data_IF_598854009067
#
_entry.id   IF_598854009067
#
_cell.length_a   1.000
_cell.length_b   1.000
_cell.length_c   1.000
_cell.angle_alpha   90.00
_cell.angle_beta   90.00
_cell.angle_gamma   90.00
#
_symmetry.space_group_name_H-M   'P 1'
#
loop_
_entity.id
_entity.type
_entity.pdbx_description
1 polymer ?
#
# COMPACT_ATOMS: atom_id res chain seq x y z
N UNK A 1 22.59 -1.04 -29.85
CA UNK A 1 22.38 -1.42 -28.27
C UNK A 1 22.58 -0.24 -27.86
N UNK A 2 23.40 0.57 -27.89
CA UNK A 2 23.78 1.36 -26.83
C UNK A 2 22.71 3.00 -26.66
N UNK A 3 21.83 2.93 -27.51
CA UNK A 3 20.40 3.73 -27.99
C UNK A 3 19.56 3.20 -27.25
N UNK A 4 19.56 1.73 -27.30
CA UNK A 4 18.31 0.46 -26.85
C UNK A 4 18.44 0.66 -25.13
N UNK A 5 19.77 0.66 -24.74
CA UNK A 5 20.14 0.42 -23.44
C UNK A 5 19.80 1.64 -22.73
N UNK A 6 19.66 3.17 -23.29
CA UNK A 6 19.79 4.62 -23.13
C UNK A 6 18.31 4.35 -23.05
N UNK A 7 17.49 4.42 -24.22
CA UNK A 7 15.62 4.37 -23.97
C UNK A 7 15.55 3.46 -22.71
N UNK A 8 15.86 2.57 -22.51
CA UNK A 8 14.91 1.60 -21.46
C UNK A 8 14.87 2.21 -20.19
N UNK A 9 16.84 2.76 -20.10
CA UNK A 9 16.92 3.71 -18.69
C UNK A 9 16.08 4.49 -18.64
N UNK A 10 15.83 5.64 -19.61
CA UNK A 10 14.86 6.46 -19.17
C UNK A 10 13.24 6.29 -19.49
N UNK A 11 13.25 5.47 -19.77
CA UNK A 11 11.70 4.87 -19.55
C UNK A 11 11.12 4.74 -18.20
N UNK A 12 12.59 3.87 -17.70
CA UNK A 12 11.89 3.73 -16.30
C UNK A 12 12.47 5.13 -14.94
N UNK A 13 13.14 6.06 -15.55
CA UNK A 13 13.12 7.28 -14.71
C UNK A 13 11.60 8.26 -14.75
N UNK A 14 11.00 8.01 -15.56
CA UNK A 14 9.78 8.69 -15.98
C UNK A 14 8.72 7.71 -14.73
N UNK A 15 8.62 6.71 -14.73
CA UNK A 15 7.85 6.18 -13.47
C UNK A 15 7.89 5.87 -12.12
N UNK A 16 9.01 6.58 -12.16
CA UNK A 16 9.24 7.64 -10.02
C UNK A 16 8.70 8.75 -9.82
N UNK A 17 7.80 9.37 -10.80
CA UNK A 17 7.25 10.53 -10.59
C UNK A 17 5.67 10.39 -10.19
N UNK A 18 5.67 9.56 -8.97
CA UNK A 18 4.28 8.95 -8.64
C UNK A 18 4.19 9.89 -7.35
N UNK A 19 3.04 10.93 -7.32
CA UNK A 19 2.22 11.56 -6.83
C UNK A 19 2.26 11.63 -5.29
N UNK A 20 3.70 13.29 -4.80
CA UNK A 20 3.60 13.69 -4.28
C UNK A 20 2.18 14.48 -3.74
N UNK A 21 1.15 14.01 -2.73
CA UNK A 21 -0.05 14.48 -2.74
C UNK A 21 0.35 15.17 -1.12
N UNK A 22 0.72 16.30 -0.63
CA UNK A 22 0.92 17.14 0.54
C UNK A 22 -0.76 16.94 0.56
N UNK A 23 -1.41 16.01 1.77
CA UNK A 23 -2.25 16.35 2.46
C UNK A 23 -2.01 17.57 3.59
N UNK A 24 -2.19 18.91 3.56
CA UNK A 24 -2.43 19.77 4.11
C UNK A 24 -2.92 19.58 5.56
N UNK A 25 -2.84 19.14 6.69
CA UNK A 25 -3.61 19.57 7.44
C UNK A 25 -3.44 20.60 7.99
N UNK A 26 -4.60 21.70 8.15
CA UNK A 26 -4.57 22.99 8.96
C UNK A 26 -4.34 22.89 10.17
N UNK A 27 -3.28 23.47 10.79
CA UNK A 27 -3.04 23.81 12.28
C UNK A 27 -4.14 24.60 12.85
N UNK A 28 -4.86 23.80 13.65
CA UNK A 28 -5.95 24.41 14.02
C UNK A 28 -5.38 25.30 15.94
N UNK A 29 -5.70 26.57 15.73
CA UNK A 29 -5.78 27.67 16.97
C UNK A 29 -6.60 27.90 17.57
N UNK A 30 -6.43 26.75 18.57
CA UNK A 30 -7.27 26.72 19.89
C UNK A 30 -7.14 28.09 21.01
N UNK A 31 -7.87 28.30 22.16
CA UNK A 31 -7.58 28.46 22.87
C UNK A 31 -6.77 28.05 23.92
N UNK A 32 -6.02 28.79 24.71
CA UNK A 32 -4.85 28.04 25.60
C UNK A 32 -5.61 26.55 26.60
N UNK A 33 -6.29 27.31 27.22
CA UNK A 33 -7.53 26.33 28.01
C UNK A 33 -8.02 25.24 27.37
N UNK A 34 -8.54 25.54 26.62
CA UNK A 34 -8.74 23.62 25.00
C UNK A 34 -7.51 23.11 24.78
N UNK A 35 -6.50 23.83 24.67
CA UNK A 35 -5.32 23.04 23.78
C UNK A 35 -4.51 22.39 25.00
N UNK A 36 -4.41 22.62 26.49
CA UNK A 36 -4.51 22.45 27.73
C UNK A 36 -5.13 20.83 28.93
N UNK A 37 -6.06 20.83 27.96
CA UNK A 37 -7.30 20.06 28.25
C UNK A 37 -7.40 18.58 27.70
N UNK A 38 -7.40 19.29 26.17
CA UNK A 38 -6.88 18.10 25.17
C UNK A 38 -5.57 17.61 25.30
N UNK A 39 -4.51 18.05 25.29
CA UNK A 39 -2.82 17.63 25.93
C UNK A 39 -3.16 16.93 26.96
N UNK A 40 -3.60 17.49 28.30
CA UNK A 40 -3.80 16.62 29.25
C UNK A 40 -4.50 15.33 29.03
N UNK A 41 -5.49 14.96 28.13
CA UNK A 41 -6.43 13.72 28.02
C UNK A 41 -5.73 12.63 26.60
N UNK A 42 -4.60 13.09 25.88
CA UNK A 42 -3.54 12.41 24.94
C UNK A 42 -2.84 11.86 25.91
N UNK A 43 -2.04 12.92 27.04
CA UNK A 43 -1.42 11.88 28.20
C UNK A 43 -1.80 11.45 28.93
N UNK A 44 -3.22 11.37 29.81
CA UNK A 44 -4.01 9.97 30.24
C UNK A 44 -4.42 8.72 29.58
N UNK A 45 -4.45 9.00 27.86
CA UNK A 45 -4.09 7.81 27.21
C UNK A 45 -2.58 6.90 26.71
N UNK A 46 -1.70 7.69 26.89
CA UNK A 46 -0.71 7.19 26.95
C UNK A 46 -0.34 6.52 28.43
N UNK A 47 -0.74 6.91 29.41
CA UNK A 47 -0.13 6.74 30.64
C UNK A 47 -1.25 5.35 30.84
N UNK A 48 -2.00 5.32 30.30
CA UNK A 48 -3.55 4.09 30.41
C UNK A 48 -3.04 2.91 29.45
N UNK A 49 -2.22 3.09 28.29
CA UNK A 49 -1.28 2.11 27.76
C UNK A 49 -0.11 1.64 27.63
N UNK A 50 0.79 2.41 28.34
CA UNK A 50 1.80 1.98 29.07
C UNK A 50 1.52 1.33 30.59
N UNK A 51 0.78 1.34 31.22
CA UNK A 51 0.14 0.74 32.15
C UNK A 51 -0.75 -0.82 31.96
N UNK A 52 -1.27 -0.90 30.97
CA UNK A 52 -1.72 -2.02 30.16
C UNK A 52 -0.45 -3.10 29.73
N UNK A 53 0.46 -2.38 29.34
CA UNK A 53 1.55 -2.91 28.48
C UNK A 53 2.26 -3.60 29.71
N UNK A 54 2.27 -2.83 30.48
CA UNK A 54 3.55 -3.32 31.84
C UNK A 54 2.59 -4.10 32.88
N UNK A 55 1.68 -4.09 32.92
CA UNK A 55 0.58 -4.66 34.41
C UNK A 55 -0.10 -6.01 33.62
N UNK A 56 -0.57 -5.91 32.30
CA UNK A 56 -1.56 -6.55 31.46
C UNK A 56 -2.84 -6.80 31.98
N UNK A 57 -2.98 -5.51 32.55
CA UNK A 57 -4.88 -5.11 33.05
C UNK A 57 -5.19 -4.69 32.31
N UNK A 58 -6.68 -5.36 31.96
CA UNK A 58 -7.59 -5.06 31.30
C UNK A 58 -7.49 -3.64 30.90
N UNK A 59 -7.64 -3.03 29.93
CA UNK A 59 -8.75 -1.95 29.31
C UNK A 59 -9.94 -2.20 29.74
N UNK A 60 -10.90 -1.78 30.54
CA UNK A 60 -12.21 -2.16 30.26
C UNK A 60 -13.16 -1.48 29.55
N UNK A 61 -12.52 -1.34 27.83
CA UNK A 61 -13.63 -0.70 26.72
C UNK A 61 -13.02 -1.40 25.74
N UNK A 62 -13.98 -2.20 24.98
CA UNK A 62 -14.45 -3.00 23.69
C UNK A 62 -14.30 -2.04 22.59
N UNK A 63 -14.24 -0.93 22.78
CA UNK A 63 -14.20 -0.17 21.61
C UNK A 63 -13.17 -0.22 20.21
N UNK A 64 -13.63 -0.69 19.62
CA UNK A 64 -12.77 -0.82 18.10
C UNK A 64 -11.21 0.03 18.22
N UNK A 65 -11.85 1.24 18.96
CA UNK A 65 -10.76 2.47 19.10
C UNK A 65 -9.60 1.92 20.08
N UNK A 66 -9.94 1.64 21.23
CA UNK A 66 -9.26 1.46 22.24
C UNK A 66 -8.07 -0.27 21.69
N UNK A 67 -9.08 -0.78 20.47
CA UNK A 67 -8.38 -2.07 20.45
C UNK A 67 -7.07 -2.03 19.84
N UNK A 68 -7.66 -1.02 18.61
CA UNK A 68 -6.23 -0.51 17.68
C UNK A 68 -5.42 -0.01 18.25
N UNK A 69 -5.41 1.05 19.60
CA UNK A 69 -4.71 1.81 19.90
C UNK A 69 -3.99 0.43 20.84
N UNK A 70 -4.59 0.16 21.46
CA UNK A 70 -3.43 -0.78 22.33
C UNK A 70 -2.52 -1.86 21.41
N UNK A 71 -3.03 -2.11 20.44
CA UNK A 71 -2.75 -2.98 19.03
C UNK A 71 -1.24 -2.15 18.73
N UNK A 72 -1.49 -0.68 18.27
CA UNK A 72 -0.69 0.19 17.73
C UNK A 72 0.44 0.54 18.33
N UNK A 73 0.44 0.82 19.94
CA UNK A 73 1.21 0.59 21.25
C UNK A 73 1.64 -0.16 21.19
N UNK A 74 1.28 -1.52 21.99
CA UNK A 74 2.09 -2.54 21.39
C UNK A 74 3.13 -3.00 20.44
N UNK A 75 2.70 -2.55 19.09
CA UNK A 75 3.82 -2.68 18.10
C UNK A 75 4.95 -1.84 18.00
N UNK A 76 4.52 -0.61 18.58
CA UNK A 76 5.80 0.76 18.54
C UNK A 76 6.49 0.57 19.87
N UNK A 77 5.90 0.12 21.14
CA UNK A 77 6.59 -0.03 22.42
C UNK A 77 7.97 -0.58 22.24
N UNK A 78 7.89 -1.70 21.57
CA UNK A 78 9.30 -2.61 21.73
C UNK A 78 10.69 -1.41 20.92
N UNK A 79 9.77 -0.14 19.89
CA UNK A 79 11.00 0.19 19.34
C UNK A 79 11.16 1.65 19.85
N UNK A 80 10.20 2.24 20.67
CA UNK A 80 10.47 3.10 21.39
C UNK A 80 11.37 3.05 22.40
N UNK A 81 11.77 1.70 23.33
CA UNK A 81 12.41 1.62 24.21
C UNK A 81 11.86 2.43 25.38
N UNK A 82 12.61 2.46 26.45
CA UNK A 82 12.44 2.36 27.72
C UNK A 82 11.69 4.11 27.84
N UNK A 83 10.47 4.38 27.94
CA UNK A 83 9.71 5.65 28.64
C UNK A 83 10.03 5.95 30.39
N UNK A 84 10.35 7.50 30.44
CA UNK A 84 10.67 7.65 31.72
C UNK A 84 9.23 8.85 32.21
N UNK A 85 8.12 7.95 32.32
CA UNK A 85 6.54 8.41 32.81
C UNK A 85 6.42 8.80 33.59
N UNK A 86 7.07 8.13 35.21
CA UNK A 86 6.74 8.63 36.62
C UNK A 86 7.63 9.38 36.87
N UNK A 87 9.41 10.23 37.00
CA UNK A 87 10.09 10.68 37.23
C UNK A 87 9.76 12.32 36.56
N UNK A 88 10.33 13.15 37.17
CA UNK A 88 10.51 14.69 36.49
C UNK A 88 9.14 15.09 35.83
N UNK A 89 7.95 15.38 36.61
CA UNK A 89 6.46 15.77 35.97
C UNK A 89 7.00 17.13 36.22
N UNK A 90 6.05 17.64 35.07
CA UNK A 90 5.73 19.31 35.13
C UNK A 90 4.12 19.28 36.40
N UNK A 91 4.67 20.97 36.46
CA UNK A 91 3.16 21.52 37.40
C UNK A 91 2.29 21.42 37.18
N UNK A 92 1.71 20.25 35.69
CA UNK A 92 0.33 19.82 35.42
C UNK A 92 0.76 18.44 35.91
N UNK A 93 1.71 17.48 36.11
CA UNK A 93 1.87 16.43 36.54
C UNK A 93 2.05 15.42 35.03
N UNK A 94 2.47 16.37 34.15
CA UNK A 94 3.02 15.74 32.63
C UNK A 94 4.15 15.26 32.72
N UNK A 95 4.66 14.51 32.26
CA UNK A 95 6.15 13.32 32.31
C UNK A 95 6.74 13.99 31.42
N UNK A 96 7.73 14.81 31.67
CA UNK A 96 8.88 15.37 30.39
C UNK A 96 9.57 14.57 29.46
N UNK A 97 9.01 13.15 29.53
CA UNK A 97 9.27 12.02 28.60
C UNK A 97 7.97 12.78 27.09
N UNK A 98 7.04 13.38 27.62
CA UNK A 98 5.64 13.59 27.13
C UNK A 98 6.14 14.85 26.79
N UNK A 99 5.96 15.53 25.23
CA UNK A 99 5.65 16.67 24.67
C UNK A 99 4.57 16.83 23.76
N UNK A 100 3.80 18.04 23.67
CA UNK A 100 2.89 18.56 23.19
C UNK A 100 3.39 18.90 21.81
N UNK A 101 2.45 18.58 20.41
CA UNK A 101 3.56 18.65 18.91
C UNK A 101 2.49 19.71 18.65
N UNK A 102 1.07 19.25 18.34
CA UNK A 102 0.43 19.89 17.28
C UNK A 102 -1.06 19.83 17.47
N UNK A 103 -1.98 20.28 17.18
CA UNK A 103 -3.72 20.27 17.09
C UNK A 103 -3.83 20.24 15.89
N UNK A 104 -4.05 19.38 15.09
CA UNK A 104 -4.57 19.56 13.45
C UNK A 104 -6.16 19.12 13.41
N UNK A 105 -6.59 19.75 12.17
CA UNK A 105 -7.95 19.30 11.15
C UNK A 105 -7.75 18.11 10.65
N UNK A 106 -8.28 17.27 10.44
CA UNK A 106 -8.41 15.99 9.21
C UNK A 106 -9.83 16.61 7.90
N UNK A 107 -10.08 15.87 7.73
CA UNK A 107 -10.79 16.32 6.37
C UNK A 107 -12.39 15.83 6.83
N UNK A 108 -12.86 15.55 7.66
CA UNK A 108 -13.56 14.95 8.48
C UNK A 108 -14.46 16.23 9.26
N UNK A 109 -13.26 16.98 9.43
CA UNK A 109 -13.42 18.65 10.68
C UNK A 109 -12.77 18.13 12.05
N UNK A 110 -12.55 16.77 12.09
CA UNK A 110 -12.36 16.47 13.60
C UNK A 110 -10.87 16.55 13.62
N UNK A 111 -10.41 17.04 14.89
CA UNK A 111 -9.38 17.31 15.65
C UNK A 111 -8.47 16.44 15.85
N UNK A 112 -7.19 16.33 15.52
CA UNK A 112 -6.11 15.31 15.48
C UNK A 112 -5.26 15.52 16.35
N UNK A 113 -5.25 15.73 17.68
CA UNK A 113 -3.68 15.50 18.84
C UNK A 113 -2.78 14.83 18.87
N UNK A 114 -1.57 15.35 18.44
CA UNK A 114 -0.02 14.96 18.60
C UNK A 114 0.25 15.35 19.36
N UNK A 115 0.89 14.22 20.49
CA UNK A 115 1.99 14.35 21.38
C UNK A 115 3.17 13.45 20.97
N UNK A 116 4.50 14.10 21.19
CA UNK A 116 5.95 13.06 20.84
C UNK A 116 5.97 12.57 22.25
N UNK A 117 6.51 11.40 22.29
CA UNK A 117 7.03 10.23 23.37
C UNK A 117 8.07 10.50 23.28
N UNK A 118 9.17 10.53 23.98
CA UNK A 118 10.63 10.60 24.01
C UNK A 118 11.12 9.24 24.83
N UNK A 119 11.27 8.17 23.79
CA UNK A 119 12.31 6.68 24.29
C UNK A 119 13.69 7.10 24.31
N UNK A 120 13.98 5.50 24.87
CA UNK A 120 15.82 5.09 24.94
C UNK A 120 15.74 5.03 23.71
N UNK A 121 15.06 4.76 22.74
CA UNK A 121 15.39 4.09 21.47
C UNK A 121 15.28 4.82 20.15
N UNK A 122 13.85 4.87 19.88
CA UNK A 122 12.76 6.20 19.05
C UNK A 122 12.19 6.83 20.15
N UNK A 123 11.96 8.15 19.08
CA UNK A 123 11.00 8.83 19.66
C UNK A 123 9.39 8.38 19.21
N UNK A 124 8.17 8.55 19.64
CA UNK A 124 7.07 8.22 18.97
C UNK A 124 6.11 9.20 18.88
N UNK A 125 5.43 9.60 17.88
CA UNK A 125 3.90 10.14 18.04
C UNK A 125 2.59 9.83 18.78
N UNK A 126 1.73 9.81 19.59
CA UNK A 126 0.39 9.56 19.74
C UNK A 126 -0.42 10.77 18.92
N UNK A 127 -1.35 9.61 18.19
CA UNK A 127 -2.31 10.71 17.72
C UNK A 127 -3.85 10.44 17.89
N UNK A 128 -4.47 11.17 18.67
CA UNK A 128 -5.47 11.18 19.34
C UNK A 128 -6.41 11.90 18.53
N UNK A 129 -7.46 11.34 17.66
CA UNK A 129 -8.19 12.00 16.90
C UNK A 129 -9.41 12.08 17.78
N UNK A 130 -10.49 13.10 17.81
CA UNK A 130 -11.38 13.27 18.15
C UNK A 130 -12.51 13.83 17.47
N UNK A 131 -13.75 14.01 17.84
CA UNK A 131 -14.74 14.99 17.16
C UNK A 131 -14.87 16.07 17.79
N UNK A 132 -14.58 17.35 17.73
CA UNK A 132 -15.06 18.69 18.69
C UNK A 132 -16.25 18.49 19.05
N UNK A 133 -17.47 18.08 18.33
CA UNK A 133 -18.94 18.76 19.03
C UNK A 133 -19.04 17.89 20.06
N UNK A 134 -18.94 16.67 20.42
CA UNK A 134 -19.52 16.08 21.30
C UNK A 134 -17.96 15.21 22.01
N UNK A 135 -16.75 15.65 21.64
CA UNK A 135 -15.34 14.71 22.39
C UNK A 135 -15.24 13.48 22.00
N UNK A 136 -16.48 12.55 21.33
CA UNK A 136 -16.01 11.26 21.06
C UNK A 136 -14.93 10.96 20.62
N UNK A 137 -14.08 9.53 20.99
CA UNK A 137 -12.78 9.41 20.27
C UNK A 137 -12.73 8.70 19.18
N UNK A 138 -12.21 9.21 17.94
CA UNK A 138 -12.84 8.47 16.64
C UNK A 138 -11.97 7.26 16.19
N UNK A 139 -10.21 7.80 16.86
CA UNK A 139 -9.08 7.00 16.55
C UNK A 139 -8.14 7.82 17.51
N UNK A 140 -7.05 6.79 17.87
CA UNK A 140 -6.19 6.95 18.86
C UNK A 140 -5.08 5.64 18.47
N UNK A 141 -3.30 6.35 17.83
CA UNK A 141 -2.68 5.37 17.00
C UNK A 141 -1.36 5.74 18.06
N UNK A 142 -0.27 5.13 18.00
CA UNK A 142 1.16 5.35 17.79
C UNK A 142 2.14 5.25 17.08
N UNK A 143 3.03 5.94 16.44
CA UNK A 143 3.63 5.85 15.31
C UNK A 143 5.40 6.03 16.00
N UNK A 144 6.13 4.95 15.00
CA UNK A 144 7.72 5.49 15.40
C UNK A 144 8.21 6.28 15.07
N UNK A 145 9.07 7.30 15.49
CA UNK A 145 9.65 8.20 14.54
C UNK A 145 11.28 7.27 14.38
N UNK A 146 10.93 6.47 12.92
CA UNK A 146 12.58 6.14 12.28
C UNK A 146 13.55 7.26 11.51
N UNK A 147 14.70 7.60 11.38
CA UNK A 147 15.29 8.48 11.20
C UNK A 147 15.31 8.43 9.23
N UNK A 148 15.56 8.98 8.71
CA UNK A 148 15.73 8.87 7.30
C UNK A 148 16.32 7.53 6.67
N UNK A 149 17.74 7.33 7.43
CA UNK A 149 18.96 6.19 7.10
C UNK A 149 18.08 5.02 7.87
N UNK A 150 17.52 4.63 8.86
CA UNK A 150 16.71 3.43 9.66
C UNK A 150 15.74 3.11 8.27
N UNK A 151 14.91 3.96 7.87
CA UNK A 151 13.71 3.73 7.12
C UNK A 151 14.59 3.29 5.50
N UNK A 152 15.72 3.61 5.60
CA UNK A 152 16.11 4.06 4.08
C UNK A 152 17.01 2.25 4.23
N UNK A 153 17.46 2.23 5.26
CA UNK A 153 17.77 0.53 5.61
C UNK A 153 16.84 -0.55 5.82
N UNK A 154 15.46 -0.23 6.46
CA UNK A 154 14.84 -0.96 6.04
C UNK A 154 13.90 -1.64 4.88
N UNK A 155 14.58 -0.59 3.93
CA UNK A 155 13.57 -0.76 2.70
C UNK A 155 14.31 -1.13 1.81
N UNK A 156 15.87 -1.12 1.86
CA UNK A 156 16.80 -1.71 1.53
C UNK A 156 16.78 -3.26 2.09
N UNK A 157 16.77 -3.36 2.71
CA UNK A 157 16.44 -4.84 3.43
C UNK A 157 15.88 -5.44 2.66
N UNK A 158 13.77 -4.69 2.90
CA UNK A 158 12.96 -5.70 1.77
C UNK A 158 13.52 -5.72 0.50
N UNK A 159 13.83 -4.70 -0.07
CA UNK A 159 14.36 -4.57 -1.43
C UNK A 159 15.39 -6.16 -2.08
N UNK A 160 16.12 -5.91 -1.02
CA UNK A 160 17.33 -7.61 -1.03
C UNK A 160 16.22 -8.29 -0.30
N UNK A 161 15.85 -8.61 -0.37
CA UNK A 161 14.85 -10.00 0.20
C UNK A 161 13.65 -10.25 -1.28
N UNK A 162 12.95 -9.09 -1.94
CA UNK A 162 12.28 -9.17 -2.49
C UNK A 162 13.01 -9.51 -4.24
N UNK A 163 13.76 -8.15 -4.16
CA UNK A 163 14.49 -8.15 -5.70
C UNK A 163 15.74 -9.25 -5.94
N UNK A 164 16.83 -9.45 -4.71
CA UNK A 164 17.88 -10.14 -4.70
C UNK A 164 17.14 -11.74 -4.89
N UNK A 165 16.36 -12.40 -4.53
CA UNK A 165 15.68 -13.50 -4.46
C UNK A 165 15.42 -14.35 -5.68
N UNK A 166 14.97 -12.79 -6.98
CA UNK A 166 13.72 -13.05 -7.93
C UNK A 166 15.58 -12.91 -8.61
N UNK A 167 16.26 -12.03 -8.34
CA UNK A 167 18.07 -12.03 -9.19
C UNK A 167 18.92 -13.24 -8.96
N UNK A 168 18.91 -13.71 -8.30
CA UNK A 168 19.17 -15.22 -7.74
C UNK A 168 18.80 -16.57 -8.33
N UNK A 169 17.52 -16.27 -8.64
CA UNK A 169 17.01 -18.03 -9.46
C UNK A 169 16.93 -17.37 -10.29
N UNK A 170 16.60 -16.15 -11.11
CA UNK A 170 17.40 -16.12 -12.82
C UNK A 170 18.84 -16.76 -12.83
N UNK A 171 19.84 -15.87 -11.69
CA UNK A 171 21.62 -16.46 -12.10
C UNK A 171 21.40 -18.12 -11.99
N UNK A 172 20.84 -18.52 -11.24
CA UNK A 172 20.32 -20.06 -10.66
C UNK A 172 20.20 -20.82 -12.06
N UNK A 173 18.72 -20.22 -12.93
CA UNK A 173 18.50 -20.96 -13.95
C UNK A 173 19.54 -20.56 -15.05
N UNK A 174 20.38 -19.61 -15.34
CA UNK A 174 20.96 -19.55 -16.41
C UNK A 174 22.25 -20.23 -15.83
N UNK A 175 22.65 -20.44 -15.33
CA UNK A 175 23.57 -21.48 -15.10
C UNK A 175 23.10 -23.21 -14.86
N UNK A 176 22.13 -23.25 -14.77
CA UNK A 176 21.57 -24.56 -14.77
C UNK A 176 21.72 -24.66 -16.13
N UNK A 177 21.01 -23.76 -17.24
CA UNK A 177 21.36 -24.02 -18.76
C UNK A 177 22.35 -24.31 -19.38
N UNK A 178 23.71 -23.32 -18.54
CA UNK A 178 24.63 -23.58 -19.01
C UNK A 178 25.12 -24.55 -18.95
N UNK A 179 24.95 -25.50 -17.50
CA UNK A 179 25.89 -26.96 -17.36
C UNK A 179 25.05 -28.06 -18.06
N UNK A 180 23.97 -27.82 -18.27
CA UNK A 180 23.02 -28.74 -19.17
C UNK A 180 23.65 -28.85 -21.04
N UNK A 181 23.88 -27.38 -21.49
CA UNK A 181 24.82 -27.35 -22.57
C UNK A 181 26.22 -27.52 -22.90
N UNK A 182 26.80 -27.89 -21.47
CA UNK A 182 28.07 -28.32 -21.60
C UNK A 182 28.40 -29.47 -21.21
N UNK A 183 26.91 -30.62 -20.84
CA UNK A 183 27.51 -32.02 -20.71
C UNK A 183 26.32 -32.78 -22.08
N UNK A 184 25.60 -32.03 -22.75
CA UNK A 184 24.62 -32.58 -23.88
C UNK A 184 25.30 -32.04 -24.33
N UNK A 185 26.45 -32.68 -25.38
CA UNK A 185 27.41 -32.31 -26.38
C UNK A 185 26.70 -31.79 -27.54
N UNK A 186 26.89 -30.20 -27.94
CA UNK A 186 26.16 -29.47 -29.41
C UNK A 186 25.34 -30.55 -30.30
N UNK A 187 23.85 -30.52 -29.68
CA UNK A 187 22.86 -31.07 -30.42
C UNK A 187 22.51 -29.38 -31.45
N UNK A 188 22.83 -29.23 -32.81
CA UNK A 188 22.84 -28.21 -33.77
C UNK A 188 21.42 -28.44 -33.67
N UNK A 189 20.41 -27.63 -33.28
CA UNK A 189 18.99 -27.85 -33.95
C UNK A 189 19.22 -26.66 -34.87
N UNK A 190 18.50 -27.75 -35.98
CA UNK A 190 18.01 -26.90 -37.00
C UNK A 190 16.79 -25.62 -36.83
N UNK A 191 17.57 -24.63 -37.38
CA UNK A 191 16.73 -23.38 -37.00
C UNK A 191 15.58 -23.84 -38.10
N UNK A 192 14.72 -24.52 -37.95
CA UNK A 192 13.44 -24.73 -38.32
C UNK A 192 12.54 -23.70 -36.79
N UNK A 193 12.87 -22.28 -37.96
CA UNK A 193 11.67 -21.00 -37.48
C UNK A 193 10.00 -21.88 -38.11
N UNK A 194 9.71 -22.61 -37.43
CA UNK A 194 8.24 -23.16 -37.22
C UNK A 194 7.49 -21.53 -37.14
N UNK A 195 7.34 -21.06 -38.34
CA UNK A 195 6.19 -19.85 -37.98
C UNK A 195 4.56 -20.13 -37.61
N UNK A 196 4.41 -21.03 -36.21
CA UNK A 196 3.46 -21.03 -35.39
C UNK A 196 2.68 -20.21 -35.94
N UNK A 197 2.19 -20.18 -36.92
CA UNK A 197 0.83 -20.04 -37.67
C UNK A 197 -0.33 -20.43 -36.10
N UNK A 198 -0.28 -19.46 -35.30
CA UNK A 198 -1.07 -20.07 -34.51
C UNK A 198 -3.00 -20.00 -34.93
N UNK A 199 -2.90 -21.11 -35.98
CA UNK A 199 -4.21 -20.98 -36.49
C UNK A 199 -5.59 -21.95 -35.39
N UNK A 200 -5.60 -21.08 -34.03
CA UNK A 200 -6.47 -21.35 -33.21
C UNK A 200 -8.13 -21.45 -33.61
N UNK A 201 -8.15 -21.86 -35.22
CA UNK A 201 -8.96 -21.77 -36.33
C UNK A 201 -10.42 -22.50 -35.77
N UNK A 202 -9.98 -23.70 -35.13
CA UNK A 202 -10.42 -24.62 -34.88
C UNK A 202 -11.96 -24.20 -33.45
N UNK A 203 -11.42 -23.25 -32.74
CA UNK A 203 -12.16 -22.83 -31.59
C UNK A 203 -12.99 -21.05 -32.12
N UNK A 204 -12.51 -20.67 -33.38
CA UNK A 204 -13.01 -19.54 -33.60
C UNK A 204 -14.30 -20.00 -34.29
N UNK A 205 -13.91 -21.00 -35.33
CA UNK A 205 -15.48 -21.59 -35.92
C UNK A 205 -16.63 -21.89 -34.88
N UNK A 206 -16.16 -22.19 -33.78
CA UNK A 206 -17.23 -22.57 -32.74
C UNK A 206 -17.73 -21.49 -32.62
N UNK A 207 -17.27 -20.21 -31.64
CA UNK A 207 -17.32 -19.21 -32.11
C UNK A 207 -18.28 -18.37 -32.60
N UNK A 208 -17.71 -18.13 -33.71
CA UNK A 208 -18.18 -17.73 -35.18
C UNK A 208 -19.75 -18.25 -35.21
N UNK A 209 -19.80 -19.44 -35.35
CA UNK A 209 -20.77 -20.13 -35.27
C UNK A 209 -22.25 -19.87 -34.14
N UNK A 210 -21.66 -19.83 -33.03
CA UNK A 210 -22.65 -19.59 -31.75
C UNK A 210 -22.96 -18.02 -31.93
N UNK A 211 -21.96 -17.08 -32.41
CA UNK A 211 -22.30 -15.13 -32.76
C UNK A 211 -23.31 -15.33 -33.91
N UNK A 212 -23.01 -16.54 -35.16
CA UNK A 212 -24.19 -16.59 -35.99
C UNK A 212 -25.36 -16.78 -35.93
N UNK A 213 -25.70 -17.81 -35.14
CA UNK A 213 -27.09 -18.40 -34.47
C UNK A 213 -27.71 -17.52 -33.86
N UNK A 214 -26.92 -16.86 -32.78
CA UNK A 214 -27.36 -15.35 -32.01
C UNK A 214 -27.47 -14.47 -32.47
N UNK A 215 -27.14 -14.11 -33.39
CA UNK A 215 -27.21 -12.79 -34.53
C UNK A 215 -28.88 -13.25 -35.45
N UNK A 216 -28.46 -14.43 -35.77
CA UNK A 216 -29.91 -15.10 -36.55
C UNK A 216 -31.37 -14.83 -35.83
N UNK A 217 -30.91 -15.71 -34.37
CA UNK A 217 -32.18 -15.48 -33.40
C UNK A 217 -32.50 -14.24 -33.11
N UNK A 218 -31.58 -13.64 -33.20
CA UNK A 218 -31.54 -11.76 -32.58
C UNK A 218 -32.62 -11.06 -33.81
N UNK A 219 -32.28 -11.70 -34.85
CA UNK A 219 -33.05 -11.24 -36.36
C UNK A 219 -33.86 -11.80 -36.47
N UNK A 220 -35.29 -12.38 -35.68
CA UNK A 220 -36.56 -12.39 -36.41
C UNK A 220 -37.43 -11.43 -37.18
N UNK A 221 -36.63 -12.10 -38.54
CA UNK A 221 -37.66 -11.43 -39.43
C UNK A 221 -37.02 -10.64 -40.63
N UNK A 222 -36.32 -11.49 -41.49
CA UNK A 222 -36.23 -11.13 -43.09
C UNK A 222 -36.69 -12.00 -43.83
N UNK A 223 -37.63 -12.02 -44.51
CA UNK A 223 -38.28 -12.42 -45.00
C UNK A 223 -37.43 -12.91 -46.51
N UNK A 224 -37.69 -14.54 -47.03
CA UNK A 224 -36.76 -14.68 -48.10
C UNK A 224 -37.65 -14.39 -49.46
N UNK A 225 -38.77 -13.62 -49.53
CA UNK A 225 -39.55 -13.48 -50.47
C UNK A 225 -39.13 -11.95 -51.90
N UNK A 226 -38.05 -11.66 -51.85
CA UNK A 226 -37.63 -10.35 -52.07
C UNK A 226 -36.70 -10.61 -53.46
N UNK A 227 -36.25 -11.89 -53.74
CA UNK A 227 -35.34 -12.47 -54.97
C UNK A 227 -35.64 -13.05 -56.25
N UNK A 228 -36.22 -12.13 -57.18
CA UNK A 228 -36.67 -12.64 -58.26
C UNK A 228 -34.88 -12.82 -59.38
N UNK A 229 -34.69 -13.82 -59.71
CA UNK A 229 -33.93 -13.95 -60.81
C UNK A 229 -34.23 -14.14 -62.14
N UNK A 230 -33.82 -12.88 -63.23
CA UNK A 230 -33.98 -13.24 -64.53
C UNK A 230 -32.86 -13.41 -64.90
N UNK A 231 -32.91 -14.21 -66.13
CA UNK A 231 -32.04 -14.73 -67.02
C UNK A 231 -31.66 -13.54 -67.98
N UNK A 232 -30.52 -12.70 -67.58
CA UNK A 232 -30.18 -11.73 -68.96
C UNK A 232 -29.00 -12.19 -69.90
N UNK A 233 -29.40 -12.26 -70.88
CA UNK A 233 -28.46 -13.06 -72.16
C UNK A 233 -27.66 -11.58 -72.57
N UNK A 234 -26.65 -11.74 -72.52
CA UNK A 234 -25.50 -10.35 -73.07
C UNK A 234 -25.65 -10.90 -74.77
N UNK A 235 -26.51 -10.04 -75.85
CA UNK A 235 -26.82 -9.73 -76.93
C UNK A 235 -24.76 -9.59 -78.02
N UNK A 236 -24.62 -10.67 -78.85
CA UNK A 236 -22.98 -10.81 -79.59
C UNK A 236 -22.14 -9.75 -79.55
#
# INVERSE_FOLDING_TARGET
MRKIIFSIFLLFAFILSGCSSSTTSDEVKLDGTKKASYYQMAVQYVEKLENHYQTNTSIKDDSSVIQNAIESYNHARSDIGRMDLKTDKDQNGIPDAIHFTSITKNKDNDYVITITMKGSKHNADEMLTINPDDNAILGLSTTVDYSRSELMGQAAKNMVIGMGTTFTILLFLWFVVWLMGKMIGKQEVPATVSEQTNENEMDDLQLVAVITAAIAASREETSTDGFIVRSIHRKQ
#
